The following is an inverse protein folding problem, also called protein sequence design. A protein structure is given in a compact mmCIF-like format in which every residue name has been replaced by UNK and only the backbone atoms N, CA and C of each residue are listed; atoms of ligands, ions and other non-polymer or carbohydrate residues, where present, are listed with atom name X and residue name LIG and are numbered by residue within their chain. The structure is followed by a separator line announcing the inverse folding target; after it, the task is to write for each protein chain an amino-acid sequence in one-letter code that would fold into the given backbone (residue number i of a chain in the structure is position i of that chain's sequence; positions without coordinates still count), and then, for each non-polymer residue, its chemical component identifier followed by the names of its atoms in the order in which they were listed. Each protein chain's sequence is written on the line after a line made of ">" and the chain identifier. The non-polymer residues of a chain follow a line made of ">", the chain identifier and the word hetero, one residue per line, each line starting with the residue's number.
data_IF_713582374615
#
_entry.id   IF_713582374615
#
_cell.length_a   1.000
_cell.length_b   1.000
_cell.length_c   1.000
_cell.angle_alpha   90.00
_cell.angle_beta   90.00
_cell.angle_gamma   90.00
#
_symmetry.space_group_name_H-M   'P 1'
#
loop_
_entity.id
_entity.type
_entity.pdbx_description
1 polymer ?
#
# COMPACT_ATOMS: atom_id res chain seq x y z
N UNK A 1 21.84 13.42 19.51
CA UNK A 1 22.29 12.26 18.66
C UNK A 1 22.92 11.84 17.77
N UNK A 2 24.32 11.49 17.54
CA UNK A 2 24.91 11.50 16.38
C UNK A 2 24.73 11.12 14.98
N UNK A 3 25.28 11.69 14.16
CA UNK A 3 24.77 11.64 12.64
C UNK A 3 25.01 10.74 12.44
N UNK A 4 25.93 9.65 12.94
CA UNK A 4 26.25 8.35 12.77
C UNK A 4 24.83 6.83 13.42
N UNK A 5 24.89 7.57 14.44
CA UNK A 5 23.35 6.56 15.47
C UNK A 5 21.63 6.66 14.22
N UNK A 6 21.68 8.18 13.42
CA UNK A 6 20.59 7.83 12.80
C UNK A 6 20.29 7.54 11.77
N UNK A 7 21.82 7.69 10.78
CA UNK A 7 21.77 6.37 9.81
C UNK A 7 21.71 4.97 10.20
N UNK A 8 22.60 4.58 11.38
CA UNK A 8 22.61 3.35 11.36
C UNK A 8 20.59 2.69 11.93
N UNK A 9 20.11 3.66 12.53
CA UNK A 9 18.68 3.30 12.38
C UNK A 9 17.77 3.42 11.57
N UNK A 10 18.15 3.98 9.96
CA UNK A 10 17.43 4.07 9.40
C UNK A 10 17.96 3.05 8.15
N UNK A 11 18.82 2.53 8.28
CA UNK A 11 19.54 1.33 7.17
C UNK A 11 18.83 0.19 7.74
N UNK A 12 19.04 -0.43 6.09
CA UNK A 12 17.66 -1.73 6.22
C UNK A 12 18.75 -2.80 5.92
N UNK A 13 18.31 -3.64 7.27
CA UNK A 13 18.74 -4.93 7.33
C UNK A 13 18.36 -6.16 6.87
N UNK A 14 18.95 -7.16 6.35
CA UNK A 14 18.64 -8.20 5.68
C UNK A 14 17.19 -8.95 5.76
N UNK A 15 17.18 -9.00 7.05
CA UNK A 15 15.35 -9.72 7.22
C UNK A 15 14.65 -8.62 7.38
N UNK A 16 14.54 -7.29 6.61
CA UNK A 16 13.96 -6.61 6.43
C UNK A 16 13.71 -6.35 4.80
N UNK A 17 14.76 -7.23 4.11
CA UNK A 17 14.87 -7.22 2.85
C UNK A 17 13.67 -8.58 2.70
N UNK A 18 14.00 -9.56 3.14
CA UNK A 18 13.19 -10.74 3.69
C UNK A 18 11.64 -10.68 3.73
N UNK A 19 11.30 -9.66 4.61
CA UNK A 19 10.30 -9.79 4.94
C UNK A 19 9.38 -8.74 3.50
N UNK A 20 10.04 -7.96 2.75
CA UNK A 20 9.89 -7.04 2.18
C UNK A 20 9.40 -8.15 0.79
N UNK A 21 10.52 -9.08 0.54
CA UNK A 21 10.18 -9.91 -0.82
C UNK A 21 8.86 -10.92 -0.29
N UNK A 22 8.86 -11.35 0.88
CA UNK A 22 7.70 -12.37 1.24
C UNK A 22 6.31 -11.30 1.41
N UNK A 23 6.15 -10.62 1.60
CA UNK A 23 5.33 -9.67 1.91
C UNK A 23 5.05 -9.14 0.05
N UNK A 24 5.64 -8.67 -0.77
CA UNK A 24 5.94 -8.94 -2.27
C UNK A 24 5.29 -9.39 -2.89
N UNK A 25 5.86 -11.08 -2.76
CA UNK A 25 5.52 -12.16 -3.43
C UNK A 25 3.52 -12.81 -2.90
N UNK A 26 3.49 -12.61 -2.09
CA UNK A 26 1.99 -13.00 -1.16
C UNK A 26 1.20 -11.54 -1.84
N UNK A 27 1.76 -10.31 -1.99
CA UNK A 27 0.34 -9.88 -2.43
C UNK A 27 0.23 -9.50 -4.09
N UNK A 28 1.30 -9.54 -4.69
CA UNK A 28 1.60 -10.23 -6.45
C UNK A 28 0.88 -11.34 -6.56
N UNK A 29 0.44 -12.25 -5.76
CA UNK A 29 -0.56 -13.29 -6.39
C UNK A 29 -2.43 -12.72 -6.12
N UNK A 30 -2.16 -12.09 -4.77
CA UNK A 30 -3.37 -11.36 -4.89
C UNK A 30 -4.06 -10.11 -5.46
N UNK A 31 -3.03 -9.10 -5.69
CA UNK A 31 -3.01 -8.63 -6.97
C UNK A 31 -3.87 -8.68 -8.61
N UNK A 32 -3.05 -9.89 -8.57
CA UNK A 32 -3.31 -10.96 -9.83
C UNK A 32 -4.75 -11.24 -9.91
N UNK A 33 -5.03 -11.64 -9.05
CA UNK A 33 -6.25 -12.07 -8.48
C UNK A 33 -7.65 -11.33 -8.86
N UNK A 34 -7.21 -10.31 -8.13
CA UNK A 34 -8.04 -8.76 -7.77
C UNK A 34 -8.03 -8.29 -8.83
N UNK A 35 -7.37 -8.42 -9.89
CA UNK A 35 -7.14 -7.35 -11.28
C UNK A 35 -8.08 -8.71 -11.80
N UNK A 36 -8.10 -10.01 -11.95
CA UNK A 36 -8.79 -10.56 -12.83
C UNK A 36 -10.36 -10.72 -12.32
N UNK A 37 -10.95 -10.22 -10.80
CA UNK A 37 -12.07 -9.56 -10.47
C UNK A 37 -12.85 -8.32 -10.96
N UNK A 38 -11.97 -7.61 -10.88
CA UNK A 38 -12.11 -6.08 -11.38
C UNK A 38 -12.53 -6.11 -12.82
N UNK A 39 -11.76 -7.61 -13.68
CA UNK A 39 -12.04 -7.06 -15.36
C UNK A 39 -13.40 -7.69 -14.74
N UNK A 40 -13.50 -8.81 -14.63
CA UNK A 40 -15.07 -9.66 -14.32
C UNK A 40 -16.44 -8.55 -14.15
N UNK A 41 -15.86 -7.70 -12.73
CA UNK A 41 -16.79 -7.00 -12.54
C UNK A 41 -17.29 -5.51 -13.34
N UNK A 42 -15.62 -4.89 -14.36
CA UNK A 42 -15.98 -4.28 -15.27
C UNK A 42 -16.95 -4.29 -16.52
N UNK A 43 -16.68 -5.89 -16.89
CA UNK A 43 -17.41 -6.37 -18.35
C UNK A 43 -18.92 -6.45 -17.63
N UNK A 44 -19.54 -6.74 -16.20
CA UNK A 44 -20.96 -7.38 -15.51
C UNK A 44 -21.42 -5.30 -15.82
N UNK A 45 -20.58 -4.49 -15.34
CA UNK A 45 -21.16 -3.04 -15.88
C UNK A 45 -21.04 -2.45 -16.96
N UNK A 46 -20.83 -3.07 -18.05
CA UNK A 46 -20.70 -2.50 -19.43
C UNK A 46 -21.92 -2.11 -19.70
N UNK A 47 -22.04 -1.02 -20.45
CA UNK A 47 -23.44 -0.30 -21.05
C UNK A 47 -24.54 0.60 -19.70
N UNK A 48 -23.87 0.41 -18.59
CA UNK A 48 -24.70 0.55 -16.96
C UNK A 48 -24.21 2.32 -17.35
N UNK A 49 -22.75 2.80 -17.91
CA UNK A 49 -22.02 3.85 -17.51
C UNK A 49 -21.41 3.81 -16.09
N UNK A 50 -21.06 2.71 -15.35
CA UNK A 50 -20.52 2.68 -14.60
C UNK A 50 -19.11 2.20 -14.55
N UNK A 51 -18.82 1.14 -15.32
CA UNK A 51 -17.81 0.13 -15.70
C UNK A 51 -16.03 0.64 -15.40
N UNK A 52 -16.00 2.21 -15.64
CA UNK A 52 -15.55 2.74 -15.47
C UNK A 52 -14.70 2.71 -13.53
N UNK A 53 -15.62 3.17 -13.18
CA UNK A 53 -15.98 2.77 -11.10
C UNK A 53 -15.38 1.64 -10.96
N UNK A 54 -15.37 0.24 -11.90
CA UNK A 54 -15.30 -0.88 -10.99
C UNK A 54 -13.59 -0.98 -10.08
N UNK A 55 -12.95 -0.68 -11.00
CA UNK A 55 -11.37 -0.80 -10.46
C UNK A 55 -11.28 -0.07 -9.11
N UNK A 56 -11.85 0.86 -9.25
CA UNK A 56 -11.82 1.92 -7.88
C UNK A 56 -12.33 1.57 -6.78
N UNK A 57 -13.40 0.92 -6.82
CA UNK A 57 -13.64 -0.09 -5.67
C UNK A 57 -13.06 -0.66 -4.79
N UNK A 58 -12.06 -1.63 -5.25
CA UNK A 58 -10.97 -2.13 -5.44
C UNK A 58 -9.65 -1.77 -5.09
N UNK A 59 -9.57 -1.21 -5.72
CA UNK A 59 -8.23 0.08 -5.73
C UNK A 59 -7.23 -0.24 -4.72
N UNK A 60 -7.94 -0.04 -3.40
CA UNK A 60 -7.06 0.04 -2.29
C UNK A 60 -6.32 -1.26 -2.00
N UNK A 61 -6.73 -2.05 -2.82
CA UNK A 61 -6.05 -3.52 -2.85
C UNK A 61 -4.35 -3.56 -2.81
N UNK A 62 -4.18 -2.73 -4.19
CA UNK A 62 -3.11 -2.53 -4.75
C UNK A 62 -2.15 -1.66 -4.06
N UNK A 63 -2.53 -0.99 -2.53
CA UNK A 63 -1.43 -0.21 -1.99
C UNK A 63 -1.35 -0.70 -0.98
N UNK A 64 -2.01 -2.03 -0.59
CA UNK A 64 -1.88 -3.31 0.81
C UNK A 64 -0.22 -3.86 0.76
N UNK A 65 1.02 -4.28 -0.27
CA UNK A 65 1.93 -4.79 -0.11
C UNK A 65 2.92 -3.46 0.35
N UNK A 66 3.00 -2.41 0.26
CA UNK A 66 4.07 -1.01 0.38
C UNK A 66 3.30 -0.33 1.85
N UNK A 67 2.29 -0.27 1.71
CA UNK A 67 1.56 0.07 3.25
C UNK A 67 1.62 -0.76 4.43
N UNK A 68 1.75 -2.61 4.65
CA UNK A 68 1.45 -2.82 4.98
C UNK A 68 3.30 -3.46 5.78
N UNK A 69 4.19 -3.42 4.60
CA UNK A 69 5.46 -3.53 4.57
C UNK A 69 6.32 -2.55 5.19
N UNK A 70 5.61 -0.90 5.14
CA UNK A 70 6.20 0.21 5.83
C UNK A 70 5.64 0.65 7.15
N UNK A 71 4.64 -0.58 7.61
CA UNK A 71 3.69 0.04 8.87
C UNK A 71 4.24 -1.33 9.62
N UNK A 72 5.08 -2.36 9.20
CA UNK A 72 5.99 -3.59 9.90
C UNK A 72 7.34 -3.01 10.60
N UNK A 73 7.92 -2.46 9.55
CA UNK A 73 9.41 -2.54 9.11
C UNK A 73 9.11 -1.07 9.60
N UNK A 74 8.71 -0.14 9.64
CA UNK A 74 8.86 1.32 10.04
C UNK A 74 10.13 2.05 9.23
N UNK A 75 10.55 1.94 8.28
CA UNK A 75 12.21 2.57 7.92
C UNK A 75 11.86 3.51 6.11
N UNK A 76 11.94 4.44 5.93
CA UNK A 76 12.25 4.55 4.72
C UNK A 76 12.65 4.04 3.55
N UNK A 77 11.72 4.13 2.43
CA UNK A 77 11.97 3.61 1.17
C UNK A 77 10.93 2.01 1.19
N UNK A 78 11.20 1.90 2.05
CA UNK A 78 10.05 -0.07 2.38
C UNK A 78 8.34 -0.01 1.50
N UNK A 79 8.23 1.18 2.09
CA UNK A 79 6.26 1.24 0.93
C UNK A 79 6.90 0.89 0.11
N UNK A 80 7.97 2.31 -0.82
CA UNK A 80 8.21 2.27 -2.32
C UNK A 80 8.73 0.91 -2.68
N UNK A 81 9.90 0.14 -2.08
CA UNK A 81 10.43 -0.69 -2.67
C UNK A 81 9.64 -2.15 -2.68
N UNK A 82 9.03 -2.32 -1.78
CA UNK A 82 7.84 -3.47 -1.28
C UNK A 82 6.77 -3.39 -2.87
N UNK A 83 6.17 -2.26 -2.64
CA UNK A 83 5.07 -2.05 -3.88
C UNK A 83 5.71 -2.12 -5.41
N UNK A 84 6.51 -1.93 -5.71
CA UNK A 84 7.28 -1.77 -6.82
C UNK A 84 7.61 -3.30 -6.87
N UNK A 85 8.31 -4.24 -6.05
CA UNK A 85 8.40 -5.74 -5.76
C UNK A 85 7.47 -6.58 -6.36
N UNK A 86 6.01 -6.01 -4.94
CA UNK A 86 5.03 -6.64 -5.52
C UNK A 86 4.65 -6.75 -7.35
N UNK A 87 4.40 -5.30 -7.82
CA UNK A 87 3.82 -5.22 -9.40
C UNK A 87 4.77 -5.63 -10.28
N UNK A 88 5.92 -5.98 -10.28
CA UNK A 88 7.11 -6.61 -10.88
C UNK A 88 6.97 -8.05 -10.84
N UNK A 89 6.29 -8.78 -9.36
CA UNK A 89 6.09 -10.34 -9.23
C UNK A 89 4.47 -10.43 -10.21
N UNK A 90 3.70 -9.60 -9.97
CA UNK A 90 2.19 -9.42 -10.40
C UNK A 90 2.05 -9.78 -11.67
N UNK A 91 3.41 -8.83 -12.63
CA UNK A 91 3.63 -8.49 -14.09
C UNK A 91 4.12 -10.53 -14.15
N UNK A 92 5.03 -10.86 -13.78
CA UNK A 92 5.88 -12.06 -13.77
C UNK A 92 4.93 -13.17 -13.84
N UNK A 93 3.58 -13.06 -12.96
CA UNK A 93 2.78 -13.80 -12.72
C UNK A 93 1.59 -13.90 -13.92
N UNK A 94 1.84 -13.20 -14.75
CA UNK A 94 1.06 -13.06 -16.44
C UNK A 94 0.19 -11.75 -15.76
N UNK A 95 -0.06 -10.75 -15.10
CA UNK A 95 -1.10 -9.97 -15.55
C UNK A 95 -0.80 -8.98 -17.04
N UNK A 96 -2.47 -9.64 -17.72
CA UNK A 96 -2.41 -8.82 -19.30
C UNK A 96 -2.03 -6.97 -19.37
N UNK A 97 -1.98 -6.46 -18.48
CA UNK A 97 -1.84 -4.97 -18.08
C UNK A 97 -0.38 -4.77 -18.48
N UNK A 98 0.57 -5.83 -18.43
CA UNK A 98 2.13 -5.60 -19.09
C UNK A 98 3.17 -4.32 -18.41
N UNK A 99 4.15 -4.01 -18.95
CA UNK A 99 4.85 -2.99 -18.12
C UNK A 99 4.27 -2.20 -17.30
N UNK A 100 2.75 -1.30 -18.06
CA UNK A 100 2.73 -0.53 -17.18
C UNK A 100 1.94 -1.26 -15.85
N UNK A 101 1.81 -2.24 -15.36
CA UNK A 101 1.39 -2.90 -13.90
C UNK A 101 3.10 -2.22 -13.06
N UNK A 102 4.26 -2.50 -13.54
CA UNK A 102 5.32 -2.02 -13.25
C UNK A 102 5.41 -0.82 -13.07
N UNK A 103 4.67 0.32 -13.62
CA UNK A 103 5.23 2.10 -13.79
C UNK A 103 3.93 2.33 -12.92
N UNK A 104 2.87 1.46 -12.58
CA UNK A 104 1.85 1.67 -11.63
C UNK A 104 2.26 1.68 -10.40
N UNK A 105 2.42 0.43 -10.09
CA UNK A 105 3.18 -0.50 -8.85
C UNK A 105 4.58 0.78 -8.26
N UNK A 106 5.65 1.68 -9.39
CA UNK A 106 6.34 2.61 -8.78
C UNK A 106 5.69 3.61 -8.42
N UNK A 107 4.42 4.13 -9.35
CA UNK A 107 4.06 5.41 -9.12
C UNK A 107 2.94 5.53 -7.25
N UNK A 108 2.52 4.27 -7.11
CA UNK A 108 1.68 3.96 -5.88
C UNK A 108 2.36 3.79 -4.99
N UNK A 109 3.92 3.00 -4.91
CA UNK A 109 4.23 2.92 -3.80
C UNK A 109 5.42 4.27 -3.60
N UNK A 110 5.83 5.15 -4.67
CA UNK A 110 5.49 6.72 -4.48
C UNK A 110 5.13 7.56 -3.38
N UNK A 111 3.84 7.42 -3.92
CA UNK A 111 2.63 8.10 -3.27
C UNK A 111 2.29 7.23 -1.38
N UNK A 112 2.71 6.17 -1.08
CA UNK A 112 2.42 5.33 -0.35
C UNK A 112 4.07 5.78 0.54
N UNK A 113 5.16 6.16 0.18
CA UNK A 113 6.41 6.61 1.05
C UNK A 113 6.38 7.87 1.34
N UNK A 114 5.67 8.82 0.40
CA UNK A 114 5.56 9.89 0.40
C UNK A 114 4.42 10.59 1.79
N UNK A 115 3.53 9.46 2.03
CA UNK A 115 2.43 9.77 2.56
C UNK A 115 3.18 9.62 4.34
N UNK A 116 3.84 8.20 4.63
CA UNK A 116 4.84 8.20 5.39
C UNK A 116 5.82 9.34 5.94
N UNK A 117 6.57 10.01 4.78
CA UNK A 117 7.69 10.89 4.60
C UNK A 117 6.94 12.13 5.19
N UNK A 118 5.72 12.38 4.92
CA UNK A 118 5.16 13.51 5.78
C UNK A 118 4.80 13.84 6.94
N UNK A 119 5.41 12.65 7.54
CA UNK A 119 5.23 12.25 9.54
C UNK A 119 6.22 11.89 9.66
N UNK A 120 7.33 12.48 8.65
CA UNK A 120 8.38 11.93 9.14
C UNK A 120 8.99 11.21 9.35
N UNK A 121 8.31 9.87 9.30
CA UNK A 121 8.59 8.47 9.71
C UNK A 121 8.25 7.96 10.80
N UNK A 122 7.55 9.15 11.81
CA UNK A 122 7.65 9.41 13.04
C UNK A 122 6.06 9.12 13.78
N UNK A 123 5.47 9.05 13.13
CA UNK A 123 3.98 8.56 13.41
C UNK A 123 3.98 7.22 12.57
N UNK A 124 3.02 6.00 12.92
CA UNK A 124 2.98 4.94 12.36
C UNK A 124 1.50 4.42 13.38
N UNK A 125 0.15 4.56 12.68
CA UNK A 125 -0.83 5.04 13.41
C UNK A 125 -2.24 5.08 12.08
N UNK A 126 -3.23 4.38 12.47
CA UNK A 126 -3.99 4.64 11.64
C UNK A 126 -4.51 5.71 10.29
N UNK A 127 -3.87 7.10 11.25
CA UNK A 127 -4.00 8.38 10.03
C UNK A 127 -3.01 8.21 9.10
N UNK A 128 -1.59 8.22 9.19
CA UNK A 128 -0.28 7.88 8.86
C UNK A 128 -0.47 6.73 7.95
N UNK A 129 -1.25 5.74 8.03
CA UNK A 129 -1.69 4.75 7.35
C UNK A 129 -2.70 5.45 6.11
N UNK A 130 -3.76 5.91 6.43
CA UNK A 130 -4.55 6.56 5.38
C UNK A 130 -4.04 7.51 4.52
N UNK A 131 -3.10 9.04 5.13
CA UNK A 131 -2.72 9.52 4.45
C UNK A 131 -1.46 8.82 3.19
N UNK A 132 -1.40 7.93 3.79
CA UNK A 132 -0.35 7.10 2.71
C UNK A 132 -0.97 6.77 1.93
N UNK A 133 -1.95 6.07 1.98
CA UNK A 133 -3.05 4.64 0.83
C UNK A 133 -3.89 6.26 0.26
N UNK A 134 -4.41 7.12 0.25
CA UNK A 134 -5.02 8.15 -0.34
C UNK A 134 -4.06 9.22 -1.36
N UNK A 135 -2.98 9.20 -0.73
CA UNK A 135 -2.03 9.89 -1.48
C UNK A 135 -1.24 8.70 -2.69
N UNK A 136 -1.43 7.45 -2.41
CA UNK A 136 -1.36 6.74 -3.44
C UNK A 136 -2.32 6.36 -4.22
N UNK A 137 -3.24 6.67 -3.85
CA UNK A 137 -4.45 6.82 -4.82
C UNK A 137 -4.63 8.22 -5.99
N UNK A 138 -4.19 9.03 -5.18
CA UNK A 138 -4.40 10.35 -6.07
C UNK A 138 -3.59 10.44 -6.97
N UNK A 139 -1.78 10.09 -6.86
CA UNK A 139 -0.88 9.58 -7.46
C UNK A 139 -1.12 9.10 -8.46
N UNK A 140 -1.55 8.04 -8.50
CA UNK A 140 -1.62 6.92 -9.77
C UNK A 140 -3.02 7.36 -10.61
N UNK A 141 -3.82 8.30 -9.70
CA UNK A 141 -5.11 9.03 -10.86
C UNK A 141 -4.73 10.13 -11.26
N UNK A 142 -4.04 10.80 -11.15
CA UNK A 142 -2.94 11.84 -11.87
C UNK A 142 -2.10 10.61 -13.09
N UNK A 143 -1.80 9.66 -12.93
CA UNK A 143 -1.11 8.86 -14.11
C UNK A 143 -1.88 8.46 -15.00
N UNK A 144 -3.29 7.69 -14.33
CA UNK A 144 -4.11 7.18 -15.48
C UNK A 144 -5.19 8.40 -16.09
N UNK A 145 -5.23 9.82 -15.60
CA UNK A 145 -5.78 10.76 -16.55
C UNK A 145 -5.23 10.80 -18.06
N UNK A 146 -4.00 10.22 -17.98
CA UNK A 146 -3.21 10.15 -19.53
C UNK A 146 -3.24 9.17 -19.99
N UNK A 147 -3.23 7.93 -19.14
CA UNK A 147 -2.73 6.40 -19.92
C UNK A 147 -4.36 6.12 -19.97
N UNK A 148 -5.09 6.39 -19.51
CA UNK A 148 -6.26 5.80 -19.50
C UNK A 148 -7.75 6.77 -20.55
N UNK A 149 -6.98 8.09 -20.94
CA UNK A 149 -7.51 8.84 -21.22
C UNK A 149 -8.72 9.97 -20.31
N UNK A 150 -8.75 9.58 -19.23
CA UNK A 150 -9.55 10.54 -18.40
C UNK A 150 -9.43 11.93 -18.22
N UNK A 151 -9.51 12.54 -18.27
CA UNK A 151 -8.89 13.56 -18.75
C UNK A 151 -10.31 14.14 -19.57
N UNK A 152 -10.58 13.05 -20.55
CA UNK A 152 -12.20 12.72 -21.56
C UNK A 152 -13.18 13.11 -20.84
N UNK A 153 -13.00 12.84 -19.12
CA UNK A 153 -14.39 12.42 -18.54
C UNK A 153 -14.83 13.51 -17.94
N UNK A 154 -16.50 13.80 -18.33
CA UNK A 154 -16.90 14.88 -17.37
C UNK A 154 -16.54 15.11 -15.71
N UNK A 155 -16.38 16.55 -15.61
CA UNK A 155 -15.65 17.23 -14.40
C UNK A 155 -16.40 16.31 -12.85
N UNK A 156 -17.59 15.84 -12.36
CA UNK A 156 -18.40 15.30 -12.03
C UNK A 156 -17.68 13.22 -11.47
N UNK A 157 -17.03 13.17 -12.53
CA UNK A 157 -16.41 11.62 -12.93
C UNK A 157 -15.31 11.65 -12.38
N UNK A 158 -14.70 12.65 -12.62
CA UNK A 158 -13.38 12.74 -11.64
C UNK A 158 -13.61 12.59 -9.93
N UNK A 159 -14.21 13.59 -9.38
CA UNK A 159 -14.98 13.79 -8.37
C UNK A 159 -15.27 12.32 -7.43
N UNK A 160 -16.04 11.33 -8.78
CA UNK A 160 -16.41 10.29 -8.24
C UNK A 160 -15.24 8.82 -7.77
N UNK A 161 -14.11 8.67 -9.13
CA UNK A 161 -13.43 8.20 -8.51
C UNK A 161 -12.21 8.35 -7.61
N UNK A 162 -11.95 9.82 -7.78
CA UNK A 162 -11.38 10.22 -6.31
C UNK A 162 -12.30 9.54 -4.90
N UNK A 163 -13.29 10.35 -4.70
CA UNK A 163 -14.06 9.59 -3.33
C UNK A 163 -14.35 8.00 -3.74
N UNK A 164 -14.35 7.56 -4.50
CA UNK A 164 -14.48 6.02 -4.28
C UNK A 164 -13.52 5.29 -4.05
N UNK A 165 -12.30 5.60 -4.97
CA UNK A 165 -10.40 5.15 -4.67
C UNK A 165 -9.83 6.17 -3.23
N UNK A 166 -10.31 6.78 -3.11
CA UNK A 166 -10.20 7.29 -1.26
C UNK A 166 -10.60 6.17 -0.15
N UNK A 167 -11.79 6.14 -0.35
CA UNK A 167 -12.55 4.96 0.51
C UNK A 167 -11.94 3.52 0.35
N UNK A 168 -12.08 3.21 -0.78
CA UNK A 168 -11.27 1.93 -0.77
C UNK A 168 -9.53 2.02 -0.48
N UNK A 169 -8.89 3.16 -0.53
CA UNK A 169 -7.39 3.06 -0.01
C UNK A 169 -7.93 3.04 1.67
N UNK A 170 -8.65 3.74 1.87
CA UNK A 170 -8.70 3.49 3.73
C UNK A 170 -9.05 2.06 3.67
N UNK A 171 -10.03 2.39 3.27
CA UNK A 171 -10.44 0.14 3.52
C UNK A 171 -9.54 -0.70 3.89
N UNK A 172 -8.93 -0.81 2.87
CA UNK A 172 -8.02 -1.94 2.43
C UNK A 172 -7.16 -1.91 2.65
N UNK A 173 -6.27 -0.61 2.27
CA UNK A 173 -4.38 -0.27 2.70
C UNK A 173 -4.13 0.34 3.99
N UNK A 174 -5.64 1.30 4.39
CA UNK A 174 -5.16 2.17 5.72
C UNK A 174 -5.68 0.72 6.78
N UNK A 175 -6.73 0.39 7.11
CA UNK A 175 -7.83 -0.13 8.47
C UNK A 175 -7.38 -1.86 7.71
N UNK A 176 -7.57 -2.54 7.16
CA UNK A 176 -7.25 -4.47 6.74
C UNK A 176 -5.80 -4.11 6.69
N UNK A 177 -4.34 -3.55 6.65
CA UNK A 177 -3.45 -3.29 6.70
C UNK A 177 -3.05 -3.56 7.97
N UNK A 178 -3.26 -2.40 8.78
CA UNK A 178 -3.04 -2.39 10.60
C UNK A 178 -3.73 -3.39 10.71
N UNK A 179 -4.73 -3.74 10.82
CA UNK A 179 -5.48 -5.08 12.06
C UNK A 179 -4.78 -6.27 10.93
N UNK A 180 -4.11 -6.43 10.21
CA UNK A 180 -3.19 -7.57 9.48
C UNK A 180 -1.93 -7.39 10.29
N UNK A 181 -1.16 -6.38 10.61
CA UNK A 181 0.25 -5.28 11.12
C UNK A 181 -0.06 -5.92 12.51
N UNK A 182 -1.24 -5.38 13.10
CA UNK A 182 -1.47 -5.38 14.52
C UNK A 182 -1.76 -6.98 15.02
N UNK A 183 -2.46 -7.83 14.29
CA UNK A 183 -2.37 -8.91 14.07
C UNK A 183 -1.33 -9.72 14.47
N UNK A 184 -0.26 -9.53 13.29
CA UNK A 184 1.05 -10.24 13.36
C UNK A 184 1.70 -9.96 14.71
N UNK A 185 1.62 -8.90 15.11
CA UNK A 185 2.08 -7.94 16.29
C UNK A 185 2.24 -9.04 17.39
N UNK A 186 0.83 -9.11 17.32
CA UNK A 186 0.40 -10.04 19.11
C UNK A 186 0.66 -11.25 18.79
N UNK A 187 1.02 -12.14 17.87
CA UNK A 187 1.34 -13.80 17.95
C UNK A 187 3.13 -13.90 18.17
N UNK A 188 3.27 -12.38 18.37
CA UNK A 188 5.33 -12.34 18.69
C UNK A 188 5.97 -13.01 17.18
N UNK A 189 5.16 -13.15 16.24
CA UNK A 189 5.86 -13.68 14.93
C UNK A 189 7.27 -12.08 14.68
N UNK A 190 6.40 -10.94 14.72
CA UNK A 190 7.10 -9.61 14.70
C UNK A 190 8.34 -9.27 15.97
N UNK A 191 8.54 -9.88 16.68
CA UNK A 191 9.08 -9.35 17.67
C UNK A 191 10.38 -8.50 17.15
N UNK A 192 11.20 -9.03 16.44
CA UNK A 192 12.38 -8.35 15.84
C UNK A 192 12.41 -6.99 14.80
N UNK A 193 10.79 -7.52 14.42
CA UNK A 193 10.55 -6.10 13.74
C UNK A 193 9.82 -4.47 14.76
N UNK A 194 9.89 -3.37 14.31
CA UNK A 194 9.76 -2.35 14.98
C UNK A 194 8.37 -2.33 15.92
N UNK A 195 7.63 -2.60 14.69
CA UNK A 195 5.93 -3.01 15.30
C UNK A 195 5.79 -3.81 16.79
N UNK A 196 6.35 -4.62 16.52
CA UNK A 196 6.51 -6.24 17.87
C UNK A 196 7.24 -5.47 18.86
N UNK A 197 8.15 -4.70 18.90
CA UNK A 197 8.90 -3.73 19.75
C UNK A 197 8.20 -2.61 20.47
N UNK A 198 7.08 -2.22 20.02
CA UNK A 198 6.31 -1.71 20.41
C UNK A 198 4.98 -2.34 21.51
N UNK A 199 4.25 -3.54 21.16
CA UNK A 199 3.63 -4.26 21.86
C UNK A 199 4.39 -4.68 23.05
N UNK A 200 6.28 -4.88 23.25
CA UNK A 200 6.94 -5.49 24.30
C UNK A 200 6.90 -4.66 25.41
N UNK A 201 7.24 -3.01 24.63
CA UNK A 201 6.87 -2.22 25.82
C UNK A 201 5.49 -1.83 26.56
N UNK A 202 4.37 -2.17 25.58
CA UNK A 202 2.99 -1.80 26.20
C UNK A 202 2.97 -2.47 27.56
N UNK A 203 3.03 -3.83 27.49
CA UNK A 203 2.59 -5.17 27.96
C UNK A 203 3.57 -5.06 29.65
N UNK A 204 5.14 -4.14 30.02
CA UNK A 204 5.86 -4.25 30.18
C UNK A 204 5.04 -2.74 31.56
N UNK A 205 4.27 -2.09 30.80
CA UNK A 205 4.00 -0.94 31.77
C UNK A 205 2.54 -1.12 32.27
N UNK A 206 2.08 -2.27 31.54
CA UNK A 206 0.47 -2.86 32.56
C UNK A 206 0.99 -4.11 33.52
N UNK A 207 2.50 -4.45 33.26
CA UNK A 207 2.50 -5.31 34.86
C UNK A 207 2.52 -5.01 36.34
N UNK A 208 3.79 -2.91 35.71
CA UNK A 208 3.85 -2.52 37.07
C UNK A 208 2.89 -1.40 37.67
N UNK A 209 1.58 -1.24 37.36
CA UNK A 209 0.90 -0.95 37.94
C UNK A 209 -0.44 -1.92 38.48
#
# INVERSE_FOLDING_TARGET
>A
MSQTQEKKKNSWELRDVILMACIGLVFAIVYLAVFNVGLGISAALTGTGFSDFAFDVIYGVWFMAGTLAAYIIRRPGVGLITELLASVLELLFGNSGGVAVVITGLIQGAGTELGFALFRYKKWNLLSMTVSSVLSGIFIYFYELFYLQYYMLAPMMHVGHLVIRSISAFVFSALICKLIGDGLAKTGVMKKYAIGQNVKKAVVYDEED
#
